data_IF_717702578903
#
_entry.id   IF_717702578903
#
_cell.length_a   1.000
_cell.length_b   1.000
_cell.length_c   1.000
_cell.angle_alpha   90.00
_cell.angle_beta   90.00
_cell.angle_gamma   90.00
#
_symmetry.space_group_name_H-M   'P 1'
#
loop_
_entity.id
_entity.type
_entity.pdbx_description
1 polymer ?
#
# COMPACT_ATOMS: atom_id res chain seq x y z
N UNK A 1 9.01 -26.06 -4.69
CA UNK A 1 8.44 -25.11 -4.69
C UNK A 1 7.82 -24.43 -3.74
N UNK A 2 6.89 -25.33 -2.84
CA UNK A 2 6.14 -24.68 -1.80
C UNK A 2 7.62 -23.81 -1.15
N UNK A 3 8.33 -24.12 -0.41
CA UNK A 3 9.14 -23.15 0.21
C UNK A 3 9.77 -21.67 -0.30
N UNK A 4 9.86 -21.85 -1.72
CA UNK A 4 10.17 -20.67 -2.69
C UNK A 4 8.91 -19.65 -2.62
N UNK A 5 7.76 -20.15 -2.54
CA UNK A 5 6.32 -20.06 -2.67
C UNK A 5 5.98 -18.70 -1.47
N UNK A 6 6.73 -19.60 0.00
CA UNK A 6 5.99 -19.06 1.20
C UNK A 6 7.66 -18.01 1.17
N UNK A 7 8.85 -18.23 1.02
CA UNK A 7 10.30 -17.24 1.31
C UNK A 7 9.84 -16.29 0.31
N UNK A 8 9.30 -15.98 -0.78
CA UNK A 8 9.24 -14.71 -1.51
C UNK A 8 7.80 -13.92 -1.06
N UNK A 9 7.02 -14.68 -0.87
CA UNK A 9 5.52 -14.11 -0.08
C UNK A 9 5.73 -13.90 1.22
N UNK A 10 6.96 -14.11 2.03
CA UNK A 10 6.71 -13.21 2.76
C UNK A 10 8.20 -12.22 3.19
N UNK A 11 9.05 -12.46 1.93
CA UNK A 11 9.82 -11.59 1.93
C UNK A 11 9.06 -9.90 0.91
N UNK A 12 7.92 -10.06 0.26
CA UNK A 12 6.78 -9.36 -0.33
C UNK A 12 6.46 -9.08 0.63
N UNK A 13 5.96 -8.95 1.48
CA UNK A 13 4.90 -9.05 2.54
C UNK A 13 6.06 -7.82 3.61
N UNK A 14 7.59 -7.86 3.96
CA UNK A 14 8.25 -7.44 5.05
C UNK A 14 8.62 -6.10 4.04
N UNK A 15 8.64 -6.19 2.66
CA UNK A 15 9.62 -4.91 1.60
C UNK A 15 7.94 -4.25 1.31
N UNK A 16 6.63 -4.27 1.53
CA UNK A 16 5.73 -3.95 1.53
C UNK A 16 5.45 -3.01 2.77
N UNK A 17 5.52 -3.83 3.71
CA UNK A 17 5.29 -2.95 5.39
C UNK A 17 6.99 -1.27 5.51
N UNK A 18 7.79 -2.25 4.71
CA UNK A 18 8.92 -1.22 4.91
C UNK A 18 8.95 -0.12 4.00
N UNK A 19 8.66 -0.58 2.42
CA UNK A 19 7.64 0.82 1.74
C UNK A 19 7.03 1.36 1.74
N UNK A 20 6.11 1.21 2.65
CA UNK A 20 4.38 1.95 2.47
C UNK A 20 4.62 2.59 4.14
N UNK A 21 4.95 2.25 5.07
CA UNK A 21 5.16 2.74 6.40
C UNK A 21 5.44 4.16 6.18
N UNK A 22 6.18 4.46 5.32
CA UNK A 22 6.82 6.28 5.23
C UNK A 22 5.44 7.28 5.30
N UNK A 23 4.57 6.51 4.45
CA UNK A 23 3.33 7.21 4.20
C UNK A 23 2.34 7.67 5.35
N UNK A 24 2.45 6.73 6.06
CA UNK A 24 1.57 6.29 7.58
C UNK A 24 2.53 7.50 8.53
N UNK A 25 3.95 7.36 8.68
CA UNK A 25 4.73 7.69 9.73
C UNK A 25 5.19 9.33 9.59
N UNK A 26 5.43 9.78 8.41
CA UNK A 26 6.17 11.25 7.59
C UNK A 26 5.04 12.29 8.03
N UNK A 27 3.88 12.68 8.36
CA UNK A 27 3.17 13.82 9.01
C UNK A 27 3.47 13.81 10.25
N UNK A 28 3.17 12.51 11.15
CA UNK A 28 3.90 12.77 12.36
C UNK A 28 4.87 13.37 13.29
N UNK A 29 6.10 12.13 11.93
CA UNK A 29 7.74 12.55 12.15
C UNK A 29 8.02 14.42 11.84
N UNK A 30 7.29 14.84 10.94
CA UNK A 30 7.51 16.11 9.92
C UNK A 30 6.82 17.07 10.64
N UNK A 31 5.87 16.90 11.67
CA UNK A 31 5.24 18.01 12.47
C UNK A 31 5.85 17.50 14.12
N UNK A 32 6.50 16.50 14.48
CA UNK A 32 6.95 16.82 16.13
C UNK A 32 6.42 16.38 16.77
N UNK A 33 5.18 15.33 16.29
CA UNK A 33 4.27 14.91 17.08
C UNK A 33 4.62 13.92 17.83
N UNK A 34 5.70 12.82 17.03
CA UNK A 34 5.94 11.25 17.67
C UNK A 34 7.36 11.63 17.18
N UNK A 35 8.51 10.96 17.63
CA UNK A 35 9.85 10.50 17.21
C UNK A 35 9.60 9.34 16.51
N UNK A 36 11.02 9.14 15.57
CA UNK A 36 10.45 8.37 14.35
C UNK A 36 10.48 7.03 15.08
N UNK A 37 11.31 6.55 15.98
CA UNK A 37 11.44 5.38 16.45
C UNK A 37 9.81 4.46 16.90
N UNK A 38 9.22 5.92 17.62
CA UNK A 38 8.09 5.01 18.22
C UNK A 38 6.79 5.36 17.35
N UNK A 39 7.19 6.17 15.98
CA UNK A 39 6.09 6.28 15.07
C UNK A 39 5.65 4.83 14.11
N UNK A 40 6.99 4.44 14.27
CA UNK A 40 7.26 3.50 13.20
C UNK A 40 7.00 2.05 13.80
N UNK A 41 7.18 2.03 15.67
CA UNK A 41 6.99 0.49 16.53
C UNK A 41 5.66 0.90 16.43
N UNK A 42 4.71 1.82 17.19
CA UNK A 42 3.15 2.10 17.17
C UNK A 42 2.42 1.98 15.51
N UNK A 43 2.94 2.02 14.46
CA UNK A 43 2.14 1.54 13.47
C UNK A 43 2.09 0.53 13.69
N UNK A 44 3.49 -0.20 13.54
CA UNK A 44 3.33 -1.88 13.25
C UNK A 44 2.74 -2.38 13.93
N UNK A 45 2.34 -1.89 15.45
CA UNK A 45 1.54 -2.85 16.30
C UNK A 45 -0.36 -2.09 15.96
N UNK A 46 -0.54 -1.10 15.20
CA UNK A 46 -1.81 -0.49 15.04
C UNK A 46 -2.03 -1.89 13.43
N UNK A 47 -1.43 -1.86 12.50
CA UNK A 47 -0.97 -2.36 11.28
C UNK A 47 -1.66 -4.10 12.08
N UNK A 48 -0.98 -4.81 12.93
CA UNK A 48 -0.83 -5.82 13.57
C UNK A 48 -2.49 -6.16 14.02
N UNK A 49 -3.10 -4.72 14.33
CA UNK A 49 -4.29 -5.79 14.29
C UNK A 49 -4.99 -5.19 13.75
N UNK A 50 -4.89 -4.51 12.81
CA UNK A 50 -5.89 -4.24 11.39
C UNK A 50 -7.04 -5.56 11.00
N UNK A 51 -6.05 -6.42 10.17
CA UNK A 51 -6.52 -7.65 9.48
C UNK A 51 -7.06 -8.53 10.82
N UNK A 52 -6.65 -8.40 12.03
CA UNK A 52 -7.71 -9.49 13.32
C UNK A 52 -9.12 -8.89 13.30
N UNK A 53 -9.35 -7.38 13.24
CA UNK A 53 -10.59 -6.62 13.95
C UNK A 53 -11.33 -6.80 12.70
N UNK A 54 -10.99 -6.19 11.05
CA UNK A 54 -11.46 -5.63 10.15
C UNK A 54 -11.46 -7.02 8.93
N UNK A 55 -10.54 -8.11 9.51
CA UNK A 55 -10.52 -9.31 8.09
C UNK A 55 -9.57 -8.79 7.51
N UNK A 56 -9.70 -10.27 6.18
CA UNK A 56 -8.34 -10.36 5.04
C UNK A 56 -9.41 -9.82 4.10
N UNK A 57 -10.35 -9.93 3.70
CA UNK A 57 -11.56 -9.35 2.07
C UNK A 57 -10.25 -9.10 1.34
N UNK A 58 -9.38 -8.31 1.13
CA UNK A 58 -8.28 -7.93 0.46
C UNK A 58 -7.69 -9.65 -0.47
N UNK A 59 -7.01 -10.00 0.40
CA UNK A 59 -6.33 -11.42 0.47
C UNK A 59 -7.62 -12.17 -0.76
N UNK A 60 -8.90 -12.56 -0.61
CA UNK A 60 -9.69 -13.13 -1.39
C UNK A 60 -9.80 -11.89 -2.60
N UNK A 61 -9.97 -10.99 -2.56
CA UNK A 61 -9.94 -10.32 -4.37
C UNK A 61 -8.66 -10.48 -4.62
N UNK A 62 -7.65 -10.55 -4.69
CA UNK A 62 -6.04 -10.38 -5.00
C UNK A 62 -6.17 -11.52 -5.48
N UNK A 63 -6.56 -12.93 -4.58
CA UNK A 63 -6.34 -14.27 -5.25
C UNK A 63 -7.30 -14.50 -6.49
N UNK A 64 -8.72 -14.26 -6.30
CA UNK A 64 -9.99 -14.62 -7.42
C UNK A 64 -10.42 -13.97 -7.91
N UNK A 65 -10.26 -13.02 -8.07
CA UNK A 65 -11.17 -11.66 -8.39
C UNK A 65 -10.27 -10.97 -9.63
N UNK A 66 -8.89 -11.20 -9.76
CA UNK A 66 -8.11 -10.70 -10.93
C UNK A 66 -7.80 -11.42 -11.95
N UNK A 67 -7.57 -12.33 -11.83
CA UNK A 67 -7.07 -14.16 -12.47
C UNK A 67 -7.81 -15.08 -12.07
N UNK A 68 -8.41 -15.77 -13.08
CA UNK A 68 -8.60 -17.08 -12.96
C UNK A 68 -7.82 -18.22 -11.68
N UNK A 69 -8.05 -18.42 -10.61
CA UNK A 69 -7.04 -19.54 -9.67
C UNK A 69 -6.40 -20.74 -10.56
N UNK A 70 -7.63 -21.03 -11.53
CA UNK A 70 -6.98 -22.78 -12.30
C UNK A 70 -6.41 -22.05 -13.70
N UNK A 71 -6.57 -21.13 -13.84
CA UNK A 71 -5.36 -20.55 -14.99
C UNK A 71 -3.50 -20.46 -14.67
N UNK A 72 -3.77 -20.87 -13.33
CA UNK A 72 -2.22 -19.83 -12.69
C UNK A 72 -1.65 -21.46 -12.23
N UNK A 73 -0.51 -21.45 -12.94
CA UNK A 73 0.44 -22.44 -12.42
C UNK A 73 1.45 -21.67 -11.38
N UNK A 74 2.09 -22.62 -10.04
CA UNK A 74 3.01 -22.29 -9.26
C UNK A 74 4.33 -21.49 -9.64
N UNK A 75 4.23 -21.62 -10.53
CA UNK A 75 6.01 -20.89 -11.07
C UNK A 75 5.33 -19.46 -12.07
N UNK A 76 3.60 -19.49 -12.67
CA UNK A 76 3.28 -18.01 -12.38
C UNK A 76 3.30 -17.20 -11.64
N UNK A 77 2.79 -17.45 -10.46
CA UNK A 77 2.81 -17.12 -9.03
C UNK A 77 3.69 -16.63 -8.52
N UNK A 78 4.94 -17.89 -8.90
CA UNK A 78 6.36 -16.91 -8.23
C UNK A 78 6.68 -16.05 -9.16
N UNK A 79 6.43 -16.07 -10.79
CA UNK A 79 6.89 -15.31 -11.48
C UNK A 79 6.62 -13.89 -10.94
N UNK A 80 4.91 -13.70 -10.59
CA UNK A 80 4.52 -12.32 -10.01
C UNK A 80 4.91 -11.62 -8.99
N UNK A 81 5.93 -13.20 -7.82
CA UNK A 81 5.86 -12.38 -6.72
C UNK A 81 7.52 -12.01 -6.62
N UNK A 82 7.96 -12.74 -7.64
CA UNK A 82 9.56 -12.10 -7.90
C UNK A 82 9.55 -10.90 -8.74
N UNK A 83 8.59 -10.43 -10.00
CA UNK A 83 8.25 -9.00 -10.06
C UNK A 83 8.05 -8.31 -9.02
N UNK A 84 7.00 -8.31 -8.34
CA UNK A 84 6.19 -7.65 -7.15
C UNK A 84 7.09 -7.46 -6.15
N UNK A 85 8.42 -8.16 -5.98
CA UNK A 85 9.58 -8.08 -5.17
C UNK A 85 10.54 -7.33 -5.88
N UNK A 86 11.11 -7.63 -6.76
CA UNK A 86 12.56 -6.64 -7.91
C UNK A 86 11.98 -5.33 -7.99
N UNK A 87 10.46 -4.95 -8.27
CA UNK A 87 10.19 -3.58 -8.32
C UNK A 87 10.08 -2.78 -6.63
N UNK A 88 9.74 -3.70 -6.23
CA UNK A 88 9.69 -3.22 -4.35
C UNK A 88 11.18 -3.05 -4.00
N UNK A 89 12.30 -3.92 -4.19
CA UNK A 89 13.37 -3.45 -4.20
C UNK A 89 13.88 -2.33 -4.92
N UNK A 90 13.61 -2.02 -5.68
CA UNK A 90 14.29 -0.84 -6.99
C UNK A 90 13.72 0.16 -6.65
N UNK A 91 12.29 0.75 -5.86
CA UNK A 91 11.52 1.79 -5.35
C UNK A 91 11.95 1.97 -4.20
N UNK A 92 12.49 1.05 -3.16
CA UNK A 92 13.14 1.24 -2.29
C UNK A 92 14.50 1.63 -1.88
N UNK A 93 15.17 1.14 -3.10
CA UNK A 93 17.00 1.66 -3.39
C UNK A 93 16.60 3.28 -4.27
N UNK A 94 15.55 3.62 -4.66
CA UNK A 94 15.42 4.55 -5.56
C UNK A 94 14.79 6.03 -4.67
N UNK A 95 14.03 5.47 -3.28
CA UNK A 95 13.82 6.01 -2.54
C UNK A 95 12.02 6.44 -3.44
N UNK A 96 11.95 6.34 -4.72
CA UNK A 96 10.27 6.76 -5.42
C UNK A 96 9.45 5.74 -4.38
N UNK A 97 8.65 7.08 -4.21
CA UNK A 97 6.93 6.33 -3.46
C UNK A 97 6.15 5.77 -4.70
N UNK A 98 6.43 4.64 -4.74
CA UNK A 98 5.27 3.98 -5.71
C UNK A 98 4.20 2.83 -5.14
N UNK A 99 3.71 1.83 -5.56
CA UNK A 99 2.43 0.93 -5.31
C UNK A 99 2.70 0.34 -5.10
N UNK A 100 3.17 -0.77 -4.26
CA UNK A 100 3.23 -2.17 -4.01
C UNK A 100 2.15 -2.97 -4.66
N UNK A 101 0.63 -2.40 -4.52
CA UNK A 101 -0.58 -2.76 -5.10
C UNK A 101 -0.39 -2.88 -6.32
N UNK A 102 0.04 -2.05 -7.12
CA UNK A 102 0.64 -1.70 -8.45
C UNK A 102 1.26 -2.70 -9.12
N UNK A 103 2.34 -3.20 -8.09
CA UNK A 103 3.21 -3.72 -8.61
C UNK A 103 2.99 -5.13 -8.50
N UNK A 104 2.14 -5.51 -7.72
CA UNK A 104 1.53 -7.10 -7.21
C UNK A 104 0.44 -7.26 -8.60
N UNK A 105 -0.71 -6.63 -8.75
CA UNK A 105 -1.28 -6.74 -9.45
C UNK A 105 -0.84 -6.80 -11.19
N UNK A 106 -0.03 -5.93 -11.50
CA UNK A 106 0.77 -5.97 -12.87
C UNK A 106 1.39 -7.61 -12.73
N UNK A 107 2.47 -7.94 -11.54
CA UNK A 107 2.94 -8.79 -11.67
C UNK A 107 1.85 -9.96 -11.77
N UNK A 108 0.93 -10.60 -10.90
CA UNK A 108 0.07 -11.09 -11.25
C UNK A 108 -0.32 -11.46 -12.90
N UNK A 109 -1.31 -10.36 -13.36
CA UNK A 109 -1.66 -10.00 -14.61
C UNK A 109 -0.42 -10.72 -15.69
N UNK A 110 0.48 -10.05 -15.38
CA UNK A 110 2.01 -10.36 -16.59
C UNK A 110 1.81 -11.69 -16.84
N UNK A 111 2.04 -12.30 -14.99
CA UNK A 111 2.10 -14.26 -15.05
C UNK A 111 0.93 -14.71 -15.83
N UNK A 112 -0.50 -14.22 -15.14
CA UNK A 112 -1.65 -15.01 -16.25
C UNK A 112 -1.66 -14.83 -17.72
N UNK A 113 -1.31 -13.46 -18.29
CA UNK A 113 -1.14 -13.48 -20.04
C UNK A 113 -0.29 -14.62 -20.49
N UNK A 114 0.79 -14.13 -19.82
CA UNK A 114 1.85 -15.54 -20.43
C UNK A 114 1.52 -16.95 -20.13
N UNK A 115 0.74 -16.97 -19.44
CA UNK A 115 0.09 -18.19 -18.73
C UNK A 115 -0.57 -19.05 -19.71
N UNK A 116 -1.66 -18.59 -19.68
CA UNK A 116 -3.04 -18.59 -20.47
C UNK A 116 -3.94 -18.01 -20.88
N UNK A 117 -3.01 -16.37 -21.49
CA UNK A 117 -3.75 -16.02 -22.17
C UNK A 117 -4.58 -14.74 -21.97
N UNK A 118 -5.12 -14.05 -22.79
CA UNK A 118 -6.13 -12.93 -21.80
C UNK A 118 -7.36 -14.00 -21.31
N UNK A 119 -7.79 -14.89 -22.05
CA UNK A 119 -9.07 -15.64 -20.83
C UNK A 119 -8.66 -16.13 -19.11
N UNK A 120 -7.25 -16.03 -19.51
CA UNK A 120 -6.88 -16.09 -17.72
C UNK A 120 -7.08 -14.71 -16.74
N UNK A 121 -7.59 -13.53 -17.34
CA UNK A 121 -8.06 -12.70 -16.59
C UNK A 121 -9.48 -12.66 -15.94
N UNK A 122 -9.75 -12.21 -15.12
CA UNK A 122 -11.24 -11.45 -14.86
C UNK A 122 -11.93 -10.41 -15.05
N UNK A 123 -11.94 -10.15 -16.25
CA UNK A 123 -12.27 -8.67 -16.66
C UNK A 123 -13.03 -7.67 -15.77
N UNK A 124 -14.30 -8.34 -14.78
CA UNK A 124 -15.02 -7.43 -14.09
C UNK A 124 -14.40 -6.93 -12.50
N UNK A 125 -13.71 -7.85 -12.33
CA UNK A 125 -12.63 -7.97 -10.76
C UNK A 125 -11.54 -6.86 -10.99
N UNK A 126 -10.74 -7.43 -12.42
CA UNK A 126 -9.64 -6.35 -12.71
C UNK A 126 -10.22 -5.05 -12.29
N UNK A 127 -10.97 -4.45 -13.64
CA UNK A 127 -11.82 -3.12 -14.19
C UNK A 127 -12.11 -2.52 -12.35
N UNK A 128 -12.89 -3.71 -11.32
CA UNK A 128 -13.01 -2.66 -10.08
C UNK A 128 -12.07 -2.73 -9.44
N UNK A 129 -10.57 -3.44 -9.49
CA UNK A 129 -9.14 -3.58 -8.67
C UNK A 129 -8.39 -2.11 -9.26
N UNK A 130 -8.18 -2.08 -10.69
CA UNK A 130 -7.97 -0.72 -11.31
C UNK A 130 -8.53 0.32 -11.38
N UNK A 131 -9.85 0.15 -10.98
CA UNK A 131 -10.77 1.65 -10.62
C UNK A 131 -10.33 2.07 -9.00
N UNK A 132 -10.47 1.09 -8.26
CA UNK A 132 -9.97 1.60 -6.59
C UNK A 132 -8.71 2.03 -6.77
N UNK A 133 -7.72 1.79 -7.47
CA UNK A 133 -6.48 2.41 -7.60
C UNK A 133 -6.44 3.74 -7.76
N UNK A 134 -7.46 3.56 -8.91
CA UNK A 134 -7.02 5.19 -10.04
C UNK A 134 -7.88 5.90 -9.08
N UNK A 135 -9.19 5.65 -8.33
CA UNK A 135 -10.24 6.69 -7.92
C UNK A 135 -9.65 6.84 -6.54
N UNK A 136 -8.65 5.95 -5.93
CA UNK A 136 -8.42 6.46 -4.26
C UNK A 136 -7.58 7.55 -4.17
N UNK A 137 -6.64 7.84 -4.94
CA UNK A 137 -5.67 9.10 -4.90
C UNK A 137 -6.24 10.70 -5.20
N UNK A 138 -7.60 10.57 -6.07
CA UNK A 138 -7.86 11.76 -6.23
C UNK A 138 -9.24 11.80 -4.67
N UNK A 139 -9.76 10.86 -4.52
CA UNK A 139 -10.76 10.54 -3.07
C UNK A 139 -9.24 11.33 -1.67
N UNK A 140 -8.81 10.69 -2.18
CA UNK A 140 -7.28 11.15 -1.01
C UNK A 140 -6.96 12.73 -0.76
N UNK A 141 -6.98 13.28 -1.94
CA UNK A 141 -6.56 14.72 -2.94
C UNK A 141 -7.54 15.90 -2.13
N UNK A 142 -8.77 15.07 -2.31
CA UNK A 142 -10.28 15.66 -2.36
C UNK A 142 -10.48 16.19 -0.50
N UNK A 143 -10.40 14.73 -0.14
CA UNK A 143 -10.60 14.81 1.32
C UNK A 143 -9.66 15.52 2.09
N UNK A 144 -8.16 15.36 2.02
CA UNK A 144 -7.18 16.00 2.74
C UNK A 144 -7.18 17.50 2.30
N UNK A 145 -7.62 17.98 1.26
CA UNK A 145 -7.97 19.49 1.03
C UNK A 145 -8.78 20.10 1.84
N UNK A 146 -10.42 19.18 2.07
CA UNK A 146 -11.59 19.62 2.63
C UNK A 146 -11.54 19.43 4.39
N UNK A 147 -10.60 18.61 4.53
CA UNK A 147 -10.29 18.20 5.62
C UNK A 147 -9.43 19.24 6.67
N UNK A 148 -8.03 19.88 5.54
CA UNK A 148 -7.86 21.20 6.07
C UNK A 148 -8.14 22.24 5.94
N UNK A 149 -9.02 22.88 5.02
CA UNK A 149 -9.65 24.04 4.68
C UNK A 149 -10.82 23.78 6.04
N UNK A 150 -12.05 22.87 5.85
CA UNK A 150 -12.67 23.46 7.58
C UNK A 150 -11.90 23.21 8.48
N UNK A 151 -11.11 22.80 8.98
CA UNK A 151 -10.14 23.12 10.23
C UNK A 151 -9.42 24.66 10.14
N UNK A 152 -8.79 24.84 9.30
CA UNK A 152 -8.51 26.48 9.10
C UNK A 152 -9.56 27.44 9.25
N UNK A 153 -10.80 27.29 8.67
CA UNK A 153 -12.07 27.84 9.02
C UNK A 153 -12.66 28.07 10.07
N UNK A 154 -12.79 26.75 10.67
CA UNK A 154 -13.24 26.78 12.38
C UNK A 154 -11.98 27.34 13.33
N UNK A 155 -10.83 27.32 12.96
CA UNK A 155 -9.67 27.46 13.80
C UNK A 155 -9.19 28.97 13.48
N UNK A 156 -10.03 29.86 12.92
CA UNK A 156 -9.40 31.14 12.73
C UNK A 156 -8.91 31.88 13.50
N UNK A 157 -10.03 31.68 15.19
CA UNK A 157 -9.64 32.79 16.34
C UNK A 157 -9.19 31.59 17.43
N UNK A 158 -8.51 30.47 17.06
CA UNK A 158 -7.68 29.25 17.86
C UNK A 158 -6.75 29.81 18.69
N UNK A 159 -6.85 29.33 19.50
CA UNK A 159 -5.29 30.17 20.30
C UNK A 159 -3.97 28.85 20.01
N UNK A 160 -2.56 29.54 19.77
CA UNK A 160 -1.10 28.54 19.21
C UNK A 160 -1.61 27.04 20.66
N UNK A 161 -2.41 26.88 21.81
CA UNK A 161 -2.46 25.81 21.71
C UNK A 161 -3.17 24.41 21.05
N UNK A 162 -3.95 25.06 20.25
CA UNK A 162 -4.57 24.31 19.01
C UNK A 162 -3.03 23.00 18.35
N UNK A 163 -2.15 23.49 18.28
CA UNK A 163 -1.15 22.95 17.81
C UNK A 163 -0.52 21.96 18.26
N UNK A 164 -0.60 22.08 19.25
CA UNK A 164 -0.29 20.84 20.79
C UNK A 164 -1.61 19.82 20.96
N UNK A 165 -2.82 19.90 20.86
CA UNK A 165 -3.81 18.81 20.88
C UNK A 165 -4.16 18.41 19.14
N UNK A 166 -3.74 19.10 18.20
CA UNK A 166 -3.72 18.56 16.77
C UNK A 166 -2.55 17.91 16.90
N UNK A 167 -1.33 18.13 17.68
CA UNK A 167 -0.03 16.98 17.24
C UNK A 167 -0.69 15.75 18.29
N UNK A 168 -1.49 15.37 19.60
CA UNK A 168 -1.97 14.52 19.80
C UNK A 168 -3.11 13.74 19.19
N UNK A 169 -4.10 14.30 18.48
CA UNK A 169 -4.95 13.75 17.43
C UNK A 169 -4.19 13.06 16.02
N UNK A 170 -3.07 13.60 15.91
CA UNK A 170 -2.12 12.97 15.11
C UNK A 170 -2.07 11.80 15.15
N UNK A 171 -1.30 11.72 17.06
CA UNK A 171 -1.02 9.97 16.91
C UNK A 171 -2.12 9.59 16.81
N UNK A 172 -3.44 9.39 17.05
CA UNK A 172 -4.81 8.72 17.25
C UNK A 172 -5.21 8.64 15.68
N UNK A 173 -4.84 9.19 14.82
CA UNK A 173 -5.10 9.27 13.36
C UNK A 173 -3.70 8.82 12.55
N UNK A 174 -2.90 8.55 13.38
CA UNK A 174 -1.91 7.87 12.71
C UNK A 174 -2.00 6.21 13.28
N UNK A 175 -2.80 5.86 14.11
CA UNK A 175 -3.19 4.82 14.76
C UNK A 175 -4.16 4.05 13.80
N UNK A 176 -5.06 5.02 14.01
CA UNK A 176 -6.19 4.51 12.88
C UNK A 176 -6.26 4.35 11.32
N UNK A 177 -4.63 5.14 10.91
CA UNK A 177 -4.81 4.66 9.27
C UNK A 177 -3.59 3.64 9.25
N UNK A 178 -3.02 2.91 10.59
CA UNK A 178 -2.20 2.33 10.42
C UNK A 178 -3.01 1.12 10.48
N UNK A 179 -3.85 0.76 11.75
CA UNK A 179 -4.82 -0.42 11.66
C UNK A 179 -5.73 -0.49 9.86
N UNK A 180 -6.01 0.80 9.26
CA UNK A 180 -6.56 0.84 7.77
C UNK A 180 -5.56 0.19 7.08
N UNK A 181 -4.29 0.63 7.00
CA UNK A 181 -3.45 0.30 6.42
C UNK A 181 -2.83 -1.58 6.53
N UNK A 182 -2.99 -2.17 7.62
CA UNK A 182 -2.64 -3.49 7.83
C UNK A 182 -3.66 -4.36 7.07
N UNK A 183 -5.24 -3.96 7.48
CA UNK A 183 -6.37 -4.75 7.17
C UNK A 183 -5.95 -4.75 5.59
N UNK A 184 -5.65 -3.53 4.72
CA UNK A 184 -5.49 -3.50 3.04
C UNK A 184 -4.37 -4.21 2.73
N UNK A 185 -3.30 -3.65 3.32
CA UNK A 185 -2.48 -3.94 2.72
C UNK A 185 -0.86 -5.29 3.23
N UNK A 186 -1.73 -5.83 4.08
CA UNK A 186 -0.64 -7.41 5.34
C UNK A 186 -1.60 -8.42 3.97
N UNK A 187 -3.07 -8.66 3.83
CA UNK A 187 -3.91 -9.54 3.06
C UNK A 187 -3.25 -10.08 1.89
N UNK A 188 -2.58 -8.46 1.03
CA UNK A 188 -1.89 -9.02 -0.57
C UNK A 188 -1.09 -10.22 -0.41
N UNK A 189 0.00 -9.73 0.64
CA UNK A 189 0.61 -11.34 0.56
C UNK A 189 -0.01 -12.94 0.72
N UNK A 190 -0.73 -12.54 2.05
CA UNK A 190 -1.44 -13.60 2.12
C UNK A 190 -2.20 -14.36 1.33
N UNK A 191 -3.16 -13.04 0.66
CA UNK A 191 -3.87 -14.27 -0.90
C UNK A 191 -2.81 -14.58 -1.78
N UNK A 192 -1.77 -13.79 -2.65
CA UNK A 192 -1.02 -14.69 -3.11
C UNK A 192 -0.31 -15.36 -2.97
N UNK A 193 0.34 -15.70 -1.95
CA UNK A 193 0.81 -17.35 -0.95
C UNK A 193 -0.61 -18.02 -1.16
N UNK A 194 -1.89 -17.84 -0.76
CA UNK A 194 -2.47 -18.72 -0.30
C UNK A 194 -3.36 -19.39 -1.89
N UNK A 195 -2.96 -18.72 -3.04
CA UNK A 195 -3.23 -18.56 -4.39
C UNK A 195 -2.10 -19.79 -4.84
N UNK A 196 -1.15 -19.44 -4.92
CA UNK A 196 0.30 -20.66 -4.57
C UNK A 196 0.15 -22.06 -3.88
N UNK A 197 -0.49 -21.71 -2.82
CA UNK A 197 -0.40 -23.20 -1.97
C UNK A 197 -1.60 -24.10 -2.70
N UNK A 198 -2.89 -23.40 -2.97
CA UNK A 198 -4.13 -24.14 -3.96
C UNK A 198 -3.42 -24.33 -5.45
N UNK A 199 -2.31 -24.01 -5.72
CA UNK A 199 -1.94 -23.81 -7.76
C UNK A 199 -1.12 -25.35 -7.10
N UNK A 200 -0.41 -25.50 -5.94
CA UNK A 200 0.21 -26.76 -5.99
C UNK A 200 -0.31 -28.05 -5.04
N UNK A 201 -1.29 -27.94 -5.05
CA UNK A 201 -2.30 -28.56 -4.42
C UNK A 201 -2.36 -28.78 -3.12
N UNK A 202 -1.53 -27.96 -2.32
CA UNK A 202 -1.19 -28.20 -0.48
C UNK A 202 -2.57 -27.35 0.00
N UNK A 203 -3.29 -27.29 -0.54
CA UNK A 203 -4.37 -26.78 0.28
C UNK A 203 -5.97 -26.65 -1.01
N UNK A 204 -7.12 -27.25 -0.52
CA UNK A 204 -8.00 -27.31 -0.63
C UNK A 204 -8.90 -26.15 -0.65
N UNK A 205 -9.42 -25.57 -1.72
CA UNK A 205 -10.26 -24.53 -1.97
C UNK A 205 -9.35 -22.98 -1.15
N UNK A 206 -9.93 -21.66 -1.56
CA UNK A 206 -9.71 -20.36 -0.78
C UNK A 206 -10.11 -20.30 0.58
N UNK A 207 -8.71 -19.67 1.55
CA UNK A 207 -8.98 -19.90 2.39
C UNK A 207 -7.93 -19.00 3.64
N UNK A 208 -7.25 -18.49 3.94
CA UNK A 208 -6.00 -17.80 4.49
C UNK A 208 -5.80 -18.24 5.46
N UNK A 209 -4.75 -19.47 5.57
CA UNK A 209 -4.48 -20.11 7.00
C UNK A 209 -4.04 -19.48 7.97
N UNK A 210 -4.30 -19.69 9.35
CA UNK A 210 -3.59 -19.00 10.13
C UNK A 210 -2.38 -18.57 10.24
N UNK A 211 -1.61 -19.85 10.24
CA UNK A 211 0.19 -19.81 10.01
C UNK A 211 0.53 -18.35 8.91
N UNK A 212 -0.05 -18.89 7.72
CA UNK A 212 0.07 -17.72 6.83
C UNK A 212 -0.45 -16.52 7.22
N UNK A 213 -1.57 -16.40 7.75
CA UNK A 213 -1.64 -15.27 8.39
C UNK A 213 -0.67 -14.34 9.41
N UNK A 214 -0.48 -15.18 10.27
CA UNK A 214 0.40 -14.64 11.18
C UNK A 214 2.10 -14.54 10.75
N UNK A 215 2.70 -15.73 9.56
CA UNK A 215 3.45 -15.20 9.14
C UNK A 215 3.87 -14.13 8.05
N UNK A 216 2.76 -13.85 6.90
CA UNK A 216 2.83 -12.48 6.37
C UNK A 216 2.32 -11.02 7.16
N UNK A 217 1.75 -10.91 8.45
CA UNK A 217 1.53 -10.34 8.88
C UNK A 217 2.83 -9.89 10.15
N UNK A 218 3.59 -11.02 10.64
CA UNK A 218 4.54 -10.52 11.43
C UNK A 218 5.81 -10.33 10.37
N UNK A 219 5.93 -10.77 9.26
CA UNK A 219 7.08 -9.85 8.12
C UNK A 219 6.41 -8.76 7.82
N UNK A 220 5.24 -8.19 7.77
CA UNK A 220 4.83 -6.75 7.05
C UNK A 220 5.44 -5.85 8.42
N UNK A 221 5.28 -6.24 9.87
CA UNK A 221 5.34 -5.64 10.51
C UNK A 221 6.56 -5.61 10.85
N UNK A 222 7.26 -6.45 10.88
CA UNK A 222 8.48 -6.19 10.49
C UNK A 222 9.40 -5.17 9.83
N UNK A 223 9.11 -5.19 8.77
CA UNK A 223 9.28 -4.25 7.51
C UNK A 223 8.95 -2.49 7.78
N UNK A 224 7.53 -2.76 8.64
CA UNK A 224 7.25 -1.09 8.76
C UNK A 224 8.14 -0.42 10.16
N UNK A 225 8.71 -1.62 10.89
CA UNK A 225 9.29 -1.45 12.07
C UNK A 225 10.64 -0.82 11.64
N UNK A 226 11.17 -0.73 10.58
CA UNK A 226 12.55 -0.82 10.31
C UNK A 226 12.23 0.74 9.03
N UNK A 227 11.38 0.87 8.34
CA UNK A 227 10.77 1.95 8.14
C UNK A 227 11.89 2.38 6.36
N UNK A 228 11.49 2.88 5.81
CA UNK A 228 11.92 3.43 4.30
C UNK A 228 12.11 5.20 5.02
N UNK A 229 13.41 5.15 5.15
CA UNK A 229 13.92 6.74 5.16
C UNK A 229 13.93 7.50 4.71
N UNK A 230 14.36 7.07 3.09
CA UNK A 230 14.49 8.08 1.69
C UNK A 230 12.95 8.60 1.32
N UNK A 231 12.04 7.09 1.63
CA UNK A 231 10.39 8.04 1.39
C UNK A 231 10.06 8.84 2.20
N UNK A 232 10.64 8.61 3.56
CA UNK A 232 9.63 8.69 4.59
C UNK A 232 10.12 10.60 4.50
N UNK A 233 11.63 10.85 4.44
CA UNK A 233 12.22 12.51 3.94
C UNK A 233 11.32 12.87 2.27
N UNK A 234 11.18 12.12 1.79
CA UNK A 234 10.29 13.04 0.35
C UNK A 234 8.74 13.08 0.56
N UNK A 235 8.39 12.48 1.68
CA UNK A 235 6.55 12.33 1.65
C UNK A 235 6.40 13.67 2.86
N UNK A 236 7.47 13.38 3.94
CA UNK A 236 7.24 14.62 4.89
C UNK A 236 8.13 15.96 5.05
N UNK A 237 8.43 16.14 3.94
CA UNK A 237 8.91 17.27 3.46
C UNK A 237 9.23 17.78 2.26
N UNK A 238 9.50 17.32 0.89
CA UNK A 238 9.57 17.67 -0.28
C UNK A 238 8.17 18.16 -0.62
N UNK A 239 7.15 17.24 -0.65
CA UNK A 239 6.27 17.76 -1.08
C UNK A 239 5.51 19.02 -1.08
N UNK A 240 5.38 19.06 1.05
CA UNK A 240 4.84 20.19 1.34
C UNK A 240 5.52 20.31 2.67
N UNK A 241 5.95 21.68 3.29
CA UNK A 241 6.29 21.83 4.58
C UNK A 241 4.92 21.87 5.53
N UNK A 242 5.06 20.51 5.91
CA UNK A 242 3.58 20.24 7.10
C UNK A 242 3.65 20.78 8.56
N UNK A 243 2.50 21.70 8.76
CA UNK A 243 2.69 21.69 9.93
C UNK A 243 1.39 21.15 10.81
N UNK A 244 0.57 20.87 12.30
CA UNK A 244 0.00 20.10 12.76
C UNK A 244 -0.90 20.11 12.10
N UNK A 245 -1.77 21.29 11.48
CA UNK A 245 -3.15 21.01 11.04
C UNK A 245 -3.49 20.12 9.39
N UNK A 246 -2.02 20.11 8.72
CA UNK A 246 -1.91 19.38 7.36
C UNK A 246 -1.44 18.14 7.71
N UNK A 247 -0.61 18.11 8.71
CA UNK A 247 -0.87 16.30 8.92
C UNK A 247 -1.80 15.50 9.82
N UNK A 248 -2.48 16.21 10.69
CA UNK A 248 -3.68 16.00 11.04
C UNK A 248 -4.97 15.24 9.88
N UNK A 249 -5.34 16.30 9.16
CA UNK A 249 -5.73 16.49 8.02
C UNK A 249 -5.46 14.92 6.70
N UNK A 250 -4.47 15.17 6.62
CA UNK A 250 -4.02 13.91 5.80
C UNK A 250 -3.91 12.87 6.27
N UNK A 251 -3.35 12.53 7.32
CA UNK A 251 -3.88 11.50 8.17
C UNK A 251 -5.17 10.49 8.52
N UNK A 252 -5.92 12.14 8.79
CA UNK A 252 -7.28 11.53 8.82
C UNK A 252 -8.29 11.10 7.35
N UNK A 253 -7.85 12.09 6.14
CA UNK A 253 -7.96 11.60 4.80
C UNK A 253 -7.60 10.43 4.72
N UNK A 254 -6.39 10.21 5.17
CA UNK A 254 -5.83 8.34 4.38
C UNK A 254 -6.70 7.49 5.33
N UNK A 255 -6.82 7.56 6.78
CA UNK A 255 -7.52 6.49 7.02
C UNK A 255 -8.93 5.89 6.85
N UNK A 256 -9.56 7.32 6.61
CA UNK A 256 -10.97 7.20 5.70
C UNK A 256 -10.91 6.83 4.60
N UNK A 257 -10.28 6.74 3.77
CA UNK A 257 -10.03 6.31 1.93
C UNK A 257 -9.33 4.69 2.26
N UNK A 258 -8.48 4.25 3.44
CA UNK A 258 -7.82 3.39 3.63
C UNK A 258 -8.96 2.41 3.84
N UNK A 259 -9.30 2.93 4.88
CA UNK A 259 -10.21 1.75 5.95
C UNK A 259 -11.58 1.63 4.87
N UNK A 260 -12.41 2.28 4.06
CA UNK A 260 -13.57 1.80 3.51
C UNK A 260 -13.26 1.66 2.30
N UNK A 261 -11.85 1.07 1.79
CA UNK A 261 -11.48 0.46 0.63
C UNK A 261 -11.06 -1.21 1.39
N UNK A 262 -10.79 -0.84 2.55
CA UNK A 262 -10.39 -2.35 3.32
C UNK A 262 -11.79 -3.02 3.83
N UNK A 263 -12.54 -2.36 3.85
CA UNK A 263 -14.04 -2.96 4.16
C UNK A 263 -15.00 -3.57 3.26
N UNK A 264 -14.67 -2.84 2.07
CA UNK A 264 -15.17 -3.12 0.57
C UNK A 264 -14.44 -3.93 0.01
N UNK A 265 -13.22 -4.69 0.42
CA UNK A 265 -12.09 -5.67 -0.23
C UNK A 265 -11.25 -5.42 -1.41
N UNK A 266 -11.10 -3.81 -1.43
CA UNK A 266 -10.69 -2.82 -2.48
C UNK A 266 -9.36 -2.98 -2.36
N UNK A 267 -8.56 -3.71 -2.98
CA UNK A 267 -6.92 -2.91 -2.61
C UNK A 267 -6.45 -1.68 -3.57
N UNK A 268 -6.13 -0.87 -2.83
CA UNK A 268 -6.10 0.33 -2.30
C UNK A 268 -4.08 0.98 -2.66
N UNK A 269 -3.96 1.74 -3.04
CA UNK A 269 -2.51 1.71 -3.07
C UNK A 269 -2.25 3.58 -1.53
N UNK A 270 -2.27 2.71 -0.42
CA UNK A 270 -2.20 3.73 0.80
C UNK A 270 -1.08 4.95 0.75
N UNK A 271 0.07 4.23 0.19
CA UNK A 271 1.50 5.64 -0.37
C UNK A 271 0.68 6.49 -1.27
N UNK A 272 0.18 6.37 -2.18
CA UNK A 272 -0.17 6.75 -3.13
C UNK A 272 -2.01 8.04 -2.44
N UNK A 273 -2.35 7.47 -1.83
CA UNK A 273 -3.56 8.06 -0.82
C UNK A 273 -2.70 8.83 -0.11
N UNK A 274 -2.09 8.84 0.67
CA UNK A 274 -1.45 9.38 1.68
C UNK A 274 -0.78 10.26 0.97
N UNK A 275 -0.02 10.35 -0.31
CA UNK A 275 0.78 11.45 -0.85
C UNK A 275 0.09 12.41 -1.29
N UNK A 276 -1.18 11.63 -2.31
CA UNK A 276 -2.30 12.88 -2.48
C UNK A 276 -3.05 13.57 -1.53
N UNK A 277 -3.01 12.81 -0.07
CA UNK A 277 -3.75 14.01 1.02
C UNK A 277 -2.69 14.81 1.43
N UNK A 278 -1.58 14.60 1.32
CA UNK A 278 -0.36 15.79 1.72
C UNK A 278 -0.58 17.00 0.74
N UNK A 279 -1.11 16.61 -0.82
CA UNK A 279 -0.94 17.74 -1.82
C UNK A 279 -2.37 18.03 -1.02
N UNK A 280 -3.12 17.47 -0.97
CA UNK A 280 -5.05 18.06 -0.86
C UNK A 280 -4.54 19.13 0.45
N UNK A 281 -4.14 18.87 1.58
CA UNK A 281 -3.67 19.52 2.99
C UNK A 281 -3.34 20.54 2.43
N UNK A 282 -1.66 20.54 1.67
CA UNK A 282 -0.91 21.87 0.96
C UNK A 282 -1.54 22.75 0.75
N UNK A 283 -2.62 22.70 -0.85
CA UNK A 283 -3.51 23.19 -1.61
C UNK A 283 -4.19 23.80 -0.92
N UNK A 284 -5.14 23.09 0.26
CA UNK A 284 -5.81 24.02 0.72
C UNK A 284 -5.65 25.37 1.46
N UNK A 285 -4.18 25.38 2.01
CA UNK A 285 -3.74 26.63 2.68
C UNK A 285 -3.01 27.67 1.54
N UNK A 286 -2.35 27.00 0.58
CA UNK A 286 -1.38 27.75 -0.81
C UNK A 286 -1.09 26.83 -1.57
N UNK A 287 -1.87 26.92 -2.48
CA UNK A 287 -1.53 26.10 -3.65
C UNK A 287 0.02 26.59 -4.38
N UNK A 288 0.39 27.46 -4.31
CA UNK A 288 1.68 28.09 -4.83
C UNK A 288 2.79 27.22 -3.94
N UNK A 289 2.87 26.82 -2.41
CA UNK A 289 3.59 26.24 -2.26
C UNK A 289 3.63 24.72 -2.36
N UNK A 290 3.00 24.34 -3.15
CA UNK A 290 3.03 22.75 -3.66
C UNK A 290 4.40 22.11 -4.73
N UNK A 291 5.24 21.46 -4.12
CA UNK A 291 6.03 21.05 -5.28
C UNK A 291 5.21 20.67 -6.18
N UNK A 292 4.59 20.43 -7.14
CA UNK A 292 3.78 20.18 -8.67
C UNK A 292 5.00 19.20 -9.46
N UNK A 293 6.20 19.21 -9.25
CA UNK A 293 7.19 18.56 -9.96
C UNK A 293 7.08 17.27 -9.47
N UNK A 294 7.09 16.95 -8.81
CA UNK A 294 6.61 15.55 -7.44
C UNK A 294 5.82 14.79 -7.16
N UNK A 295 4.69 15.96 -7.74
CA UNK A 295 3.56 14.58 -8.52
C UNK A 295 3.79 13.70 -9.87
N UNK A 296 4.31 15.05 -10.64
CA UNK A 296 4.52 14.55 -11.66
C UNK A 296 5.32 13.49 -11.88
N UNK A 297 6.78 13.32 -10.94
CA UNK A 297 7.32 12.13 -10.82
C UNK A 297 6.94 10.50 -10.51
N UNK A 298 6.07 11.25 -9.43
CA UNK A 298 5.19 9.93 -9.03
C UNK A 298 4.24 9.63 -9.61
N UNK A 299 3.29 10.49 -10.30
CA UNK A 299 2.10 10.20 -11.29
C UNK A 299 2.71 9.63 -12.23
N UNK A 300 3.85 9.70 -13.04
CA UNK A 300 5.22 8.92 -13.85
C UNK A 300 5.36 7.33 -12.98
N UNK A 301 5.55 7.17 -11.99
CA UNK A 301 5.88 6.25 -11.66
C UNK A 301 4.89 5.40 -11.44
N UNK A 302 3.82 5.63 -11.01
CA UNK A 302 2.46 5.26 -10.85
C UNK A 302 2.06 4.68 -11.66
N UNK A 303 1.83 5.25 -12.62
CA UNK A 303 1.64 4.25 -14.75
C UNK A 303 2.62 3.58 -14.92
N UNK A 304 3.50 3.75 -14.66
CA UNK A 304 4.41 3.17 -15.50
C UNK A 304 5.06 1.37 -14.54
N UNK A 305 4.37 1.41 -13.37
CA UNK A 305 4.62 0.03 -12.28
C UNK A 305 3.76 -0.70 -12.97
N UNK A 306 2.85 -0.02 -13.59
CA UNK A 306 1.30 -2.13 -13.98
C UNK A 306 2.71 -2.52 -15.26
N UNK A 307 2.35 -1.83 -16.08
CA UNK A 307 3.56 -2.09 -17.54
C UNK A 307 4.63 -3.19 -16.71
N UNK A 308 5.67 -1.75 -16.29
CA UNK A 308 6.69 -2.53 -16.07
C UNK A 308 6.43 -3.82 -15.31
N UNK A 309 6.21 -4.54 -14.05
CA UNK A 309 5.88 -5.35 -13.27
C UNK A 309 4.89 -6.40 -13.96
N UNK A 310 3.95 -5.94 -15.17
CA UNK A 310 3.96 -7.21 -16.28
C UNK A 310 4.75 -8.02 -17.33
N UNK A 311 5.35 -6.74 -17.57
CA UNK A 311 6.45 -7.30 -18.52
C UNK A 311 7.93 -7.98 -17.84
N UNK A 312 7.85 -7.47 -16.61
CA UNK A 312 9.00 -8.02 -16.03
C UNK A 312 8.40 -9.72 -15.46
N UNK A 313 6.97 -10.06 -15.13
CA UNK A 313 6.80 -10.99 -14.75
C UNK A 313 6.49 -12.15 -15.78
N UNK A 314 6.23 -11.77 -16.75
CA UNK A 314 6.13 -12.32 -18.24
C UNK A 314 7.44 -13.03 -18.56
N UNK A 315 8.21 -12.04 -18.41
CA UNK A 315 9.82 -12.28 -18.80
C UNK A 315 10.43 -13.77 -17.77
N UNK A 316 9.95 -13.60 -16.44
CA UNK A 316 9.98 -14.21 -15.57
C UNK A 316 9.87 -15.81 -15.52
N UNK A 317 8.19 -15.65 -16.35
CA UNK A 317 7.80 -16.70 -16.04
C UNK A 317 8.18 -17.44 -17.35
N UNK A 318 8.88 -16.86 -18.38
CA UNK A 318 8.85 -17.61 -19.67
C UNK A 318 11.10 -18.17 -19.12
N UNK A 319 11.30 -17.50 -18.70
CA UNK A 319 12.47 -18.02 -17.94
C UNK A 319 12.61 -19.60 -17.30
N UNK A 320 11.56 -19.33 -16.04
CA UNK A 320 11.13 -20.43 -15.29
C UNK A 320 10.58 -21.56 -16.06
N UNK A 321 10.36 -21.68 -17.26
CA UNK A 321 9.51 -22.64 -18.21
C UNK A 321 10.69 -23.00 -18.90
N UNK A 322 12.05 -22.40 -19.47
CA UNK A 322 13.17 -22.85 -19.83
C UNK A 322 14.00 -23.88 -19.34
N UNK A 323 14.12 -23.44 -17.89
CA UNK A 323 15.03 -24.34 -16.71
C UNK A 323 15.02 -25.96 -16.33
N UNK A 324 13.12 -26.04 -16.78
CA UNK A 324 12.61 -27.35 -17.09
C UNK A 324 12.95 -27.79 -17.92
#
# INVERSE_FOLDING_TARGET
MIAWLVALALLYAFFNGLNDSPAIVAPVISTHALGSRQALLLTAAAQAAGPLVLGTAVATTIATRIVRPESMSAQAVLAALVAALLWSVLTWTTGLPTSSSHALVGGLMGAALASAGPRALLLPGFVRVVGALVISPPLGLLIGYLGVWLTLRLARQAKPTLNNRLRRWQRVAMLALGASHGASDAPKAMGVLTLGLVTVGAQQGFGVPVWVLASCLGFFCLGTSIGGWRQMRRLGGQIYRLRPVHGFGALVAGALVVLSAAMLGGPISTSQVMASAILGAGAAERLNKVRWLILRDMLTAWVLTIPATLLLSAGVLEVLRRLQ
#
